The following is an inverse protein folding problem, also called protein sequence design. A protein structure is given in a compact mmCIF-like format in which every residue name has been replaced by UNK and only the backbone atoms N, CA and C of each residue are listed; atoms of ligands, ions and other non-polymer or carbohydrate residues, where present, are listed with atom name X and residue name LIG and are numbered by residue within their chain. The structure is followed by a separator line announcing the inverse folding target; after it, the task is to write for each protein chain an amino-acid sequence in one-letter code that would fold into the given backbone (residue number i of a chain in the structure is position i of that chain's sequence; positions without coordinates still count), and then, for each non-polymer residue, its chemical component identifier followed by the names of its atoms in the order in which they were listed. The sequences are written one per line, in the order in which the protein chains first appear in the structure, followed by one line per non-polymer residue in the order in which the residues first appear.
data_IF_529569456807
#
_entry.id   IF_529569456807
#
_cell.length_a   1.000
_cell.length_b   1.000
_cell.length_c   1.000
_cell.angle_alpha   90.00
_cell.angle_beta   90.00
_cell.angle_gamma   90.00
#
_symmetry.space_group_name_H-M   'P 1'
#
loop_
_entity.id
_entity.type
_entity.pdbx_description
1 polymer ?
#
# COMPACT_ATOMS: atom_id res chain seq x y z
N UNK A 1 21.71 6.19 -4.55
CA UNK A 1 21.40 6.15 -5.34
C UNK A 1 20.79 4.46 -6.40
N UNK A 2 22.02 3.74 -6.00
CA UNK A 2 21.92 2.42 -6.34
C UNK A 2 20.72 1.51 -6.02
N UNK A 3 20.52 2.04 -4.59
CA UNK A 3 19.53 1.13 -3.72
C UNK A 3 18.48 1.61 -3.72
N UNK A 4 17.99 2.53 -4.54
CA UNK A 4 17.26 3.09 -4.48
C UNK A 4 16.43 2.52 -5.89
N UNK A 5 17.56 2.86 -6.81
CA UNK A 5 17.03 2.15 -8.15
C UNK A 5 16.19 0.90 -7.93
N UNK A 6 17.71 -0.48 -7.44
CA UNK A 6 17.37 -1.67 -6.98
C UNK A 6 15.75 -1.72 -6.59
N UNK A 7 15.20 -0.93 -5.28
CA UNK A 7 14.55 -1.07 -4.53
C UNK A 7 12.83 -1.18 -5.80
N UNK A 8 13.02 0.12 -6.70
CA UNK A 8 12.07 0.16 -7.43
C UNK A 8 12.29 -0.64 -8.60
N UNK A 9 13.13 -1.10 -8.53
CA UNK A 9 13.40 -2.56 -9.51
C UNK A 9 12.68 -3.90 -9.37
N UNK A 10 12.88 -3.95 -8.02
CA UNK A 10 12.30 -5.66 -7.58
C UNK A 10 10.73 -5.04 -6.98
N UNK A 11 10.53 -4.02 -6.63
CA UNK A 11 8.62 -3.52 -6.63
C UNK A 11 8.12 -3.43 -7.60
N UNK A 12 8.93 -3.43 -9.08
CA UNK A 12 8.49 -3.50 -10.57
C UNK A 12 8.69 -4.26 -10.83
N UNK A 13 9.27 -5.68 -10.71
CA UNK A 13 9.34 -7.13 -11.25
C UNK A 13 8.42 -7.65 -10.22
N UNK A 14 8.17 -7.57 -8.56
CA UNK A 14 7.21 -8.10 -8.34
C UNK A 14 5.80 -7.57 -8.92
N UNK A 15 5.45 -6.92 -9.03
CA UNK A 15 4.12 -6.28 -9.61
C UNK A 15 4.01 -6.83 -10.40
N UNK A 16 4.92 -6.65 -11.80
CA UNK A 16 4.84 -7.85 -13.04
C UNK A 16 4.58 -9.02 -13.20
N UNK A 17 5.35 -9.73 -12.12
CA UNK A 17 5.35 -10.97 -11.76
C UNK A 17 3.88 -11.37 -11.36
N UNK A 18 3.10 -10.66 -10.52
CA UNK A 18 2.29 -10.61 -9.90
C UNK A 18 0.56 -10.54 -10.92
N UNK A 19 1.05 -9.58 -11.65
CA UNK A 19 0.19 -9.59 -12.86
C UNK A 19 0.12 -10.18 -14.03
N UNK A 20 1.14 -10.85 -14.34
CA UNK A 20 1.45 -11.85 -15.52
C UNK A 20 0.90 -13.54 -15.09
N UNK A 21 1.78 -13.66 -13.82
CA UNK A 21 1.26 -15.14 -13.42
C UNK A 21 -0.05 -15.32 -13.00
N UNK A 22 -0.70 -14.35 -12.15
CA UNK A 22 -2.18 -14.52 -11.70
C UNK A 22 -3.21 -13.82 -11.90
N UNK A 23 -2.85 -12.57 -13.14
CA UNK A 23 -3.30 -11.89 -13.54
C UNK A 23 -3.97 -10.62 -13.05
N UNK A 24 -3.58 -10.59 -11.56
CA UNK A 24 -4.25 -9.95 -10.81
C UNK A 24 -3.33 -8.33 -10.15
N UNK A 25 -4.00 -7.55 -9.94
CA UNK A 25 -3.55 -6.08 -9.51
C UNK A 25 -3.01 -5.74 -7.99
N UNK A 26 -1.74 -5.77 -7.09
CA UNK A 26 -1.79 -5.14 -6.17
C UNK A 26 -1.91 -4.30 -5.92
N UNK A 27 -3.58 -4.32 -5.91
CA UNK A 27 -4.40 -3.37 -4.61
C UNK A 27 -4.26 -3.86 -2.94
N UNK A 28 -3.65 -2.80 -2.38
CA UNK A 28 -3.97 -3.28 -1.22
C UNK A 28 -5.28 -3.86 -0.32
N UNK A 29 -6.17 -2.22 -0.58
CA UNK A 29 -7.28 -2.51 -0.20
C UNK A 29 -8.46 -3.75 -1.16
N UNK A 30 -8.18 -3.91 -2.56
CA UNK A 30 -8.46 -5.78 -2.92
C UNK A 30 -8.16 -6.85 -2.44
N UNK A 31 -7.07 -6.88 -1.54
CA UNK A 31 -6.31 -7.49 -0.97
C UNK A 31 -7.27 -7.84 0.62
N UNK A 32 -7.35 -6.47 1.00
CA UNK A 32 -8.01 -6.63 2.56
C UNK A 32 -9.53 -7.11 2.49
N UNK A 33 -10.52 -6.51 0.98
CA UNK A 33 -11.60 -6.45 1.38
C UNK A 33 -12.08 -7.54 0.98
N UNK A 34 -11.32 -8.51 -0.06
CA UNK A 34 -11.21 -10.07 -0.28
C UNK A 34 -11.20 -10.93 1.32
N UNK A 35 -10.68 -10.91 2.16
CA UNK A 35 -10.23 -11.38 3.46
C UNK A 35 -11.87 -11.14 4.29
N UNK A 36 -11.83 -9.89 4.22
CA UNK A 36 -12.49 -9.18 5.48
C UNK A 36 -14.17 -8.57 5.24
N UNK A 37 -14.13 -8.05 3.72
CA UNK A 37 -15.49 -7.78 3.31
C UNK A 37 -16.62 -8.08 2.61
N UNK A 38 -16.31 -8.96 1.88
CA UNK A 38 -17.02 -9.71 0.66
C UNK A 38 -17.24 -11.80 1.09
N UNK A 39 -17.31 -11.44 2.13
CA UNK A 39 -17.65 -13.08 2.89
C UNK A 39 -19.04 -13.62 1.87
N UNK A 40 -19.03 -13.70 0.56
CA UNK A 40 -19.94 -14.28 0.08
C UNK A 40 -19.62 -15.85 -0.34
N UNK A 41 -20.19 -17.23 -0.21
CA UNK A 41 -19.68 -18.12 -0.08
C UNK A 41 -19.65 -19.08 -1.38
N UNK A 42 -18.53 -18.75 -1.81
CA UNK A 42 -18.13 -19.11 -3.17
C UNK A 42 -16.91 -18.41 -3.67
N UNK A 43 -16.42 -17.66 -3.62
CA UNK A 43 -14.89 -17.44 -4.12
C UNK A 43 -13.15 -18.15 -3.22
N UNK A 44 -13.38 -18.96 -3.09
CA UNK A 44 -12.18 -19.50 -1.81
C UNK A 44 -10.75 -19.43 -2.72
N UNK A 45 -10.62 -19.74 -4.11
CA UNK A 45 -9.54 -19.13 -5.03
C UNK A 45 -9.06 -17.19 -4.64
N UNK A 46 -10.05 -16.62 -4.47
CA UNK A 46 -9.70 -15.13 -4.27
C UNK A 46 -9.02 -15.07 -2.73
N UNK A 47 -9.61 -15.51 -1.97
CA UNK A 47 -9.41 -15.50 -0.44
C UNK A 47 -8.05 -16.64 -0.23
N UNK A 48 -7.66 -17.38 -0.62
CA UNK A 48 -6.49 -18.42 -1.10
C UNK A 48 -5.31 -17.03 -1.12
N UNK A 49 -5.53 -16.74 -2.44
CA UNK A 49 -4.71 -15.58 -3.03
C UNK A 49 -3.93 -14.86 -1.57
N UNK A 50 -5.31 -13.93 -1.37
CA UNK A 50 -4.85 -12.59 -0.60
C UNK A 50 -4.56 -13.64 0.42
N UNK A 51 -4.70 -14.16 1.35
CA UNK A 51 -4.41 -14.88 2.12
C UNK A 51 -2.21 -14.86 1.95
N UNK A 52 -2.12 -15.86 1.07
CA UNK A 52 -0.84 -15.84 0.82
C UNK A 52 -0.21 -14.59 0.62
N UNK A 53 -0.99 -13.72 -0.04
CA UNK A 53 -0.33 -12.02 -0.57
C UNK A 53 0.21 -11.59 0.68
N UNK A 54 -0.79 -11.74 1.97
CA UNK A 54 -0.57 -11.00 3.34
C UNK A 54 0.03 -11.46 3.44
N UNK A 55 0.37 -12.79 3.79
CA UNK A 55 1.21 -13.65 4.60
C UNK A 55 2.58 -13.39 4.15
N UNK A 56 2.63 -13.59 3.03
CA UNK A 56 4.03 -12.88 2.13
C UNK A 56 4.67 -11.36 2.71
N UNK A 57 3.66 -10.44 2.69
CA UNK A 57 3.77 -8.64 2.97
C UNK A 57 4.06 -8.85 4.77
N UNK A 58 3.21 -10.01 5.26
CA UNK A 58 3.81 -9.66 7.17
C UNK A 58 5.52 -10.62 7.06
N UNK A 59 5.61 -11.54 6.41
CA UNK A 59 6.66 -12.64 6.45
C UNK A 59 7.72 -11.21 6.12
N UNK A 60 8.01 -10.41 5.20
CA UNK A 60 8.61 -9.51 4.95
C UNK A 60 9.89 -8.76 5.57
N UNK A 61 9.36 -8.85 6.57
CA UNK A 61 9.45 -7.91 7.93
C UNK A 61 10.58 -8.93 8.66
N UNK A 62 10.62 -9.70 9.28
CA UNK A 62 11.35 -10.59 9.76
C UNK A 62 12.34 -11.30 9.02
N UNK A 63 12.07 -11.75 7.85
CA UNK A 63 13.01 -11.82 6.89
C UNK A 63 14.26 -10.77 6.28
N UNK A 64 13.68 -9.45 6.51
CA UNK A 64 14.71 -8.55 6.04
C UNK A 64 15.45 -8.28 7.17
N UNK A 65 15.24 -8.79 8.70
CA UNK A 65 15.59 -8.41 9.81
C UNK A 65 16.88 -9.74 9.93
N UNK A 66 16.89 -10.92 9.25
CA UNK A 66 17.48 -11.89 9.40
C UNK A 66 18.42 -11.48 8.71
N UNK A 67 18.44 -10.86 7.37
CA UNK A 67 19.31 -10.50 6.92
C UNK A 67 20.26 -9.31 7.38
N UNK A 68 20.44 -9.11 8.26
CA UNK A 68 21.06 -8.20 9.22
C UNK A 68 20.74 -6.63 8.48
N UNK A 69 19.76 -6.29 8.26
CA UNK A 69 19.71 -4.82 7.57
C UNK A 69 18.37 -4.45 8.84
N UNK A 70 19.02 -2.99 9.62
CA UNK A 70 17.82 -2.71 10.70
C UNK A 70 17.71 -1.22 9.65
N UNK A 71 16.28 -1.33 9.50
CA UNK A 71 15.58 0.40 8.85
C UNK A 71 14.72 1.05 10.22
N UNK A 72 15.57 2.51 9.73
CA UNK A 72 15.28 3.18 10.60
C UNK A 72 13.59 3.35 10.58
N UNK A 73 12.56 2.58 12.07
CA UNK A 73 11.48 2.60 11.65
C UNK A 73 11.30 4.00 12.74
N UNK A 74 10.52 5.24 12.48
CA UNK A 74 9.95 6.09 13.47
C UNK A 74 8.96 6.07 13.18
N UNK A 75 7.63 5.73 14.22
CA UNK A 75 6.48 5.53 14.70
C UNK A 75 6.03 6.59 15.66
N UNK A 76 5.06 7.12 15.18
CA UNK A 76 4.39 7.96 16.73
C UNK A 76 4.05 7.34 17.88
N UNK A 77 4.31 7.89 18.85
CA UNK A 77 3.70 6.86 20.27
C UNK A 77 2.41 8.04 20.69
N UNK A 78 1.60 8.46 19.45
CA UNK A 78 0.47 9.00 20.06
C UNK A 78 -0.34 7.95 19.50
N UNK A 79 -1.06 7.01 19.94
CA UNK A 79 -2.08 6.20 19.71
C UNK A 79 -3.43 6.68 18.94
N UNK A 80 -3.99 7.77 19.41
CA UNK A 80 -5.17 8.35 19.42
C UNK A 80 -5.10 8.94 17.65
N UNK A 81 -4.08 9.83 16.95
CA UNK A 81 -3.02 10.18 15.41
C UNK A 81 -3.16 9.04 14.97
N UNK A 82 -2.47 7.69 15.39
CA UNK A 82 -2.59 6.86 14.78
C UNK A 82 -3.97 5.54 13.87
N UNK A 83 -4.81 5.57 14.88
CA UNK A 83 -6.75 5.65 14.67
C UNK A 83 -7.35 6.45 14.10
N UNK A 84 -7.18 7.80 14.34
CA UNK A 84 -7.60 9.01 12.77
C UNK A 84 -7.19 8.72 12.11
N UNK A 85 -5.77 8.44 11.83
CA UNK A 85 -4.87 8.76 10.44
C UNK A 85 -5.44 7.21 9.88
N UNK A 86 -5.69 6.01 10.62
CA UNK A 86 -6.38 4.65 9.79
C UNK A 86 -7.52 5.06 9.30
N UNK A 87 -8.24 5.47 10.23
CA UNK A 87 -10.15 5.87 9.69
C UNK A 87 -9.86 6.78 8.59
N UNK A 88 -9.26 7.77 8.92
CA UNK A 88 -9.11 8.89 6.82
C UNK A 88 -8.37 8.03 6.44
N UNK A 89 -7.50 7.20 6.41
CA UNK A 89 -6.81 6.15 5.31
C UNK A 89 -8.29 5.32 5.15
N UNK A 90 -8.59 4.98 5.57
CA UNK A 90 -9.38 3.70 5.12
C UNK A 90 -10.50 4.64 4.12
N UNK A 91 -11.38 5.43 4.80
CA UNK A 91 -12.06 6.45 4.19
C UNK A 91 -11.85 6.99 2.58
N UNK A 92 -10.51 7.82 2.67
CA UNK A 92 -10.07 7.92 1.50
C UNK A 92 -9.75 6.83 0.70
N UNK A 93 -9.42 5.48 0.66
CA UNK A 93 -9.23 4.67 -0.68
C UNK A 93 -10.56 3.85 -0.72
N UNK A 94 -11.16 3.77 0.10
CA UNK A 94 -12.91 3.15 -0.40
C UNK A 94 -13.21 5.12 -1.43
N UNK A 95 -13.24 6.19 -0.87
CA UNK A 95 -13.61 7.41 -1.95
C UNK A 95 -13.23 6.79 -3.25
N UNK A 96 -11.63 6.82 -2.95
CA UNK A 96 -10.87 6.77 -4.19
C UNK A 96 -10.94 5.45 -5.12
N UNK A 97 -12.08 4.62 -4.61
CA UNK A 97 -12.23 3.45 -5.41
C UNK A 97 -10.71 2.28 -5.46
N UNK A 98 -9.65 2.49 -4.54
CA UNK A 98 -8.48 1.84 -4.56
C UNK A 98 -7.53 2.86 -3.53
N UNK A 99 -6.29 2.31 -3.46
CA UNK A 99 -4.84 2.66 -2.94
C UNK A 99 -3.76 3.23 -3.93
N UNK A 100 -3.04 3.89 -3.06
CA UNK A 100 -1.35 4.54 -3.85
C UNK A 100 -1.13 3.27 -4.37
N UNK A 101 -0.84 2.25 -3.52
CA UNK A 101 -0.49 0.94 -4.52
C UNK A 101 -1.01 0.58 -5.76
N UNK A 102 -1.89 0.64 -5.86
CA UNK A 102 -3.33 0.01 -6.92
C UNK A 102 -3.06 1.08 -8.06
N UNK A 103 -2.93 2.26 -7.62
CA UNK A 103 -3.23 3.26 -8.41
C UNK A 103 -1.92 3.87 -8.97
N UNK A 104 -0.74 3.77 -8.12
CA UNK A 104 0.52 4.19 -8.05
C UNK A 104 1.41 3.79 -9.01
N UNK A 105 1.55 1.89 -8.32
CA UNK A 105 2.75 1.37 -8.80
C UNK A 105 1.71 0.65 -10.35
N UNK A 106 0.96 0.29 -9.94
CA UNK A 106 0.27 -0.54 -11.39
C UNK A 106 -0.95 -0.34 -12.42
N UNK A 107 -1.08 0.90 -11.71
CA UNK A 107 -1.67 2.23 -12.59
C UNK A 107 -1.67 2.65 -13.32
N UNK A 108 -0.17 3.36 -12.99
CA UNK A 108 0.71 4.26 -13.61
C UNK A 108 1.05 3.63 -14.81
N UNK A 109 1.26 2.22 -14.41
CA UNK A 109 2.25 1.30 -15.21
C UNK A 109 1.24 1.11 -16.54
N UNK A 110 -0.01 1.10 -16.23
CA UNK A 110 -0.97 0.17 -17.49
C UNK A 110 -0.97 2.15 -18.29
N UNK A 111 -0.57 3.28 -18.25
CA UNK A 111 -0.76 4.21 -18.66
C UNK A 111 -2.39 5.04 -18.71
N UNK A 112 -3.20 4.62 -17.49
CA UNK A 112 -4.31 5.28 -17.29
C UNK A 112 -4.22 6.46 -16.51
N UNK A 113 -4.88 7.58 -17.69
CA UNK A 113 -5.31 8.79 -17.22
C UNK A 113 -5.88 8.53 -15.77
N UNK A 114 -6.81 8.20 -15.46
CA UNK A 114 -7.39 7.97 -14.49
C UNK A 114 -7.01 8.05 -13.26
N UNK A 115 -5.99 6.51 -13.48
CA UNK A 115 -4.88 6.48 -12.71
C UNK A 115 -3.89 7.76 -11.51
N UNK A 116 -3.31 7.98 -12.65
CA UNK A 116 -2.27 8.83 -12.83
C UNK A 116 -3.34 10.59 -11.74
N UNK A 117 -4.79 10.88 -12.12
CA UNK A 117 -5.63 12.12 -11.18
C UNK A 117 -5.16 11.15 -9.82
N UNK A 118 -5.82 10.41 -9.61
CA UNK A 118 -5.82 9.55 -8.06
C UNK A 118 -4.41 9.46 -7.40
N UNK A 119 -3.34 9.24 -8.15
CA UNK A 119 -2.08 9.27 -7.80
C UNK A 119 -1.39 10.61 -7.46
N UNK A 120 -1.52 11.74 -8.01
CA UNK A 120 -1.26 13.31 -7.70
C UNK A 120 -2.33 13.92 -6.27
N UNK A 121 -3.60 13.03 -6.61
CA UNK A 121 -4.42 14.37 -5.71
C UNK A 121 -4.07 13.25 -4.23
N UNK A 122 -3.72 11.83 -4.20
CA UNK A 122 -3.12 11.37 -3.00
C UNK A 122 -1.46 12.20 -2.36
N UNK A 123 -1.26 12.43 -3.53
CA UNK A 123 0.42 12.97 -3.11
C UNK A 123 0.46 14.22 -2.79
N UNK A 124 -0.58 14.74 -3.41
CA UNK A 124 -1.27 16.19 -2.78
C UNK A 124 -1.62 16.75 -1.26
N UNK A 125 -2.70 15.64 -1.11
CA UNK A 125 -3.10 15.43 0.23
C UNK A 125 -1.77 14.90 1.08
N UNK A 126 -1.16 14.16 0.78
CA UNK A 126 -0.26 13.83 1.88
C UNK A 126 0.73 14.99 1.89
N UNK A 127 1.29 15.75 0.98
CA UNK A 127 2.05 17.00 1.25
C UNK A 127 1.63 18.13 2.14
N UNK A 128 0.44 18.22 1.92
CA UNK A 128 -0.58 19.00 2.60
C UNK A 128 -0.79 18.38 3.96
N UNK A 129 -1.03 17.37 4.38
CA UNK A 129 -0.64 17.01 5.63
C UNK A 129 -0.01 17.42 6.50
N UNK A 130 1.70 16.58 5.76
CA UNK A 130 2.41 16.56 6.57
C UNK A 130 2.86 18.50 6.73
N UNK A 131 2.70 19.57 5.49
CA UNK A 131 2.68 20.96 5.73
C UNK A 131 2.14 21.15 7.30
N UNK A 132 0.94 20.94 7.28
CA UNK A 132 -0.16 21.50 8.16
C UNK A 132 0.60 20.74 9.56
N UNK A 133 1.19 19.54 9.67
CA UNK A 133 1.24 18.47 10.66
C UNK A 133 2.74 19.40 11.45
N UNK A 134 3.54 19.49 10.35
CA UNK A 134 4.66 20.47 10.54
C UNK A 134 4.34 22.15 11.33
N UNK A 135 3.54 22.73 10.63
CA UNK A 135 3.03 23.72 11.05
C UNK A 135 2.98 24.08 12.65
N UNK A 136 1.45 22.73 12.50
CA UNK A 136 1.22 22.60 14.25
C UNK A 136 1.93 22.34 15.16
N UNK A 137 3.00 21.92 14.89
CA UNK A 137 4.33 21.25 15.88
C UNK A 137 4.21 19.85 16.05
N UNK A 138 3.37 19.25 15.43
CA UNK A 138 2.79 17.61 15.99
C UNK A 138 4.19 16.88 14.74
N UNK A 139 4.97 16.48 16.40
CA UNK A 139 5.98 15.91 15.40
C UNK A 139 5.80 14.17 15.42
N UNK A 140 6.05 13.34 14.45
CA UNK A 140 5.86 12.09 14.64
C UNK A 140 6.91 11.33 16.38
#
# INVERSE_FOLDING_TARGET
MLDELLGGALIGLAASLLWLGIGRISGMTGVLSSLFLLSKSGQWSRRSWSFWFLLGLVLAWPLYHLFGAEAPIHITTNSGLLMLAGVLVGFGTYVGNGCTSGHGVCGMGRLSVRSMVATVTFIVAGMITVALMNLLGVQP
#
